data_IF_395663795796
#
_entry.id   IF_395663795796
#
_cell.length_a   1.000
_cell.length_b   1.000
_cell.length_c   1.000
_cell.angle_alpha   90.00
_cell.angle_beta   90.00
_cell.angle_gamma   90.00
#
_symmetry.space_group_name_H-M   'P 1'
#
loop_
_entity.id
_entity.type
_entity.pdbx_description
1 polymer ?
#
# COMPACT_ATOMS: atom_id res chain seq x y z
N UNK A 1 -24.44 -3.03 -12.56
CA UNK A 1 -23.49 -2.88 -11.77
C UNK A 1 -23.50 -2.00 -10.81
N UNK A 2 -23.13 -1.02 -9.59
CA UNK A 2 -23.22 0.09 -9.33
C UNK A 2 -21.80 0.77 -9.29
N UNK A 3 -22.07 1.96 -9.82
CA UNK A 3 -20.92 3.23 -10.26
C UNK A 3 -20.12 3.20 -9.20
N UNK A 4 -18.73 2.96 -9.51
CA UNK A 4 -18.21 3.19 -8.10
C UNK A 4 -17.11 4.72 -8.85
N UNK A 5 -17.11 5.54 -7.51
CA UNK A 5 -16.21 6.75 -7.58
C UNK A 5 -15.24 7.32 -6.35
N UNK A 6 -15.03 6.59 -5.78
CA UNK A 6 -14.34 6.67 -4.42
C UNK A 6 -13.10 7.66 -4.97
N UNK A 7 -12.46 8.79 -4.45
CA UNK A 7 -11.22 9.37 -4.37
C UNK A 7 -11.11 10.29 -3.78
N UNK A 8 -10.01 9.92 -2.84
CA UNK A 8 -9.71 10.57 -1.67
C UNK A 8 -8.27 11.49 -2.26
N UNK A 9 -8.34 12.68 -1.53
CA UNK A 9 -7.37 14.14 -1.69
C UNK A 9 -5.82 13.08 -0.66
N UNK A 10 -5.56 12.80 -1.01
CA UNK A 10 -3.78 12.05 -0.73
C UNK A 10 -2.79 12.69 -1.13
N UNK A 11 -1.86 13.48 -1.27
CA UNK A 11 -0.99 13.84 -1.47
C UNK A 11 0.27 12.63 -2.23
N UNK A 12 0.96 12.66 -2.94
CA UNK A 12 1.85 12.08 -3.44
C UNK A 12 3.08 12.11 -3.17
N UNK A 13 4.19 11.11 -2.42
CA UNK A 13 5.05 11.61 -1.29
C UNK A 13 6.11 10.59 -2.38
N UNK A 14 7.31 11.48 -2.93
CA UNK A 14 8.45 10.88 -3.46
C UNK A 14 9.45 9.64 -2.03
N UNK A 15 9.62 8.49 -2.40
CA UNK A 15 10.52 8.04 -1.27
C UNK A 15 12.05 8.80 -1.31
N UNK A 16 12.75 8.63 -0.16
CA UNK A 16 13.99 9.16 0.16
C UNK A 16 14.98 7.90 -0.66
N UNK A 17 14.96 7.42 -0.69
CA UNK A 17 15.98 5.79 -0.47
C UNK A 17 15.20 4.90 -1.55
N UNK A 18 16.11 4.10 -2.54
CA UNK A 18 15.46 3.17 -3.13
C UNK A 18 14.51 1.69 -2.17
N UNK A 19 14.87 1.31 -0.84
CA UNK A 19 13.87 1.10 0.33
C UNK A 19 12.87 1.85 1.07
N UNK A 20 12.91 2.85 1.01
CA UNK A 20 11.82 3.36 1.83
C UNK A 20 10.37 3.73 1.32
N UNK A 21 9.58 2.82 0.39
CA UNK A 21 8.53 3.02 -0.04
C UNK A 21 7.59 2.74 1.12
N UNK A 22 7.65 1.56 1.93
CA UNK A 22 6.98 1.45 3.18
C UNK A 22 7.05 2.65 4.26
N UNK A 23 7.93 3.20 4.30
CA UNK A 23 7.73 4.51 5.28
C UNK A 23 7.09 5.84 4.39
N UNK A 24 7.07 6.03 3.13
CA UNK A 24 6.42 7.04 1.90
C UNK A 24 5.44 6.88 2.26
N UNK A 25 4.86 5.53 1.97
CA UNK A 25 3.83 5.34 1.67
C UNK A 25 2.60 5.34 3.00
N UNK A 26 3.22 4.96 4.02
CA UNK A 26 2.71 5.08 5.56
C UNK A 26 2.94 6.68 5.64
N UNK A 27 3.71 7.76 5.62
CA UNK A 27 3.82 9.06 5.11
C UNK A 27 2.48 9.69 4.95
N UNK A 28 2.23 9.19 3.25
CA UNK A 28 0.80 9.89 2.58
C UNK A 28 -0.79 9.10 3.54
N UNK A 29 -0.61 7.97 4.12
CA UNK A 29 -1.82 7.78 5.25
C UNK A 29 -1.87 8.67 5.88
N UNK A 30 -0.79 8.56 6.63
CA UNK A 30 -0.69 9.35 7.83
C UNK A 30 -0.81 10.64 7.76
N UNK A 31 -0.22 11.17 6.90
CA UNK A 31 -0.55 12.91 6.56
C UNK A 31 -1.95 12.94 6.09
N UNK A 32 -2.59 12.24 5.45
CA UNK A 32 -4.00 12.03 5.03
C UNK A 32 -4.94 12.07 6.57
N UNK A 33 -4.62 11.14 6.88
CA UNK A 33 -5.53 10.96 8.45
C UNK A 33 -5.51 12.13 9.73
N UNK A 34 -4.03 12.48 9.68
CA UNK A 34 -3.98 13.96 10.20
C UNK A 34 -3.78 15.44 10.15
N UNK A 35 -4.23 15.08 8.65
CA UNK A 35 -4.57 16.72 8.20
C UNK A 35 -3.46 17.42 8.02
N UNK A 36 -2.28 16.72 8.13
CA UNK A 36 -0.84 18.01 7.61
C UNK A 36 0.18 16.99 6.94
N UNK A 37 1.49 17.51 6.70
CA UNK A 37 2.42 16.69 5.86
C UNK A 37 3.26 16.01 7.24
N UNK A 38 3.89 14.80 6.90
CA UNK A 38 4.45 14.07 7.80
C UNK A 38 5.94 13.49 6.52
N UNK A 39 6.88 13.34 6.95
CA UNK A 39 8.10 12.89 6.40
C UNK A 39 8.01 11.21 7.00
N UNK A 40 9.03 10.83 6.05
CA UNK A 40 8.87 9.20 6.07
C UNK A 40 10.04 8.92 7.69
N UNK A 41 10.90 9.81 8.19
CA UNK A 41 11.37 9.73 9.14
C UNK A 41 10.77 10.03 10.29
N UNK A 42 9.54 10.96 10.46
CA UNK A 42 8.87 11.12 11.55
C UNK A 42 8.10 10.05 11.96
N UNK A 43 7.60 9.38 10.09
CA UNK A 43 6.75 8.11 10.86
C UNK A 43 7.40 6.70 11.30
N UNK A 44 8.74 6.67 10.84
CA UNK A 44 9.58 5.57 11.50
C UNK A 44 9.52 6.11 12.65
N UNK A 45 9.59 6.98 13.26
CA UNK A 45 10.10 7.95 14.41
C UNK A 45 8.97 6.95 15.56
N UNK A 46 7.57 7.28 15.03
CA UNK A 46 5.86 7.00 15.79
C UNK A 46 5.55 5.43 15.41
N UNK A 47 6.83 5.10 14.99
CA UNK A 47 6.50 3.26 14.63
C UNK A 47 7.77 2.90 15.64
N UNK A 48 8.65 3.32 16.20
CA UNK A 48 9.99 3.34 17.22
C UNK A 48 11.41 3.34 16.41
N UNK A 49 12.31 2.77 17.75
CA UNK A 49 13.20 2.49 17.39
C UNK A 49 13.96 1.71 16.16
N UNK A 50 13.60 0.57 16.05
CA UNK A 50 13.77 -0.37 15.35
C UNK A 50 13.20 0.13 13.61
N UNK A 51 12.70 0.92 13.22
CA UNK A 51 12.18 1.25 12.07
C UNK A 51 13.30 2.51 11.96
N UNK A 52 13.77 3.40 12.95
CA UNK A 52 14.08 4.65 12.76
C UNK A 52 15.54 3.90 11.77
N UNK A 53 15.84 2.66 12.86
CA UNK A 53 17.01 2.01 11.95
C UNK A 53 17.27 1.67 10.62
N UNK A 54 15.97 0.59 10.14
CA UNK A 54 15.73 0.40 8.62
C UNK A 54 15.64 1.50 8.04
N UNK A 55 15.00 2.36 8.78
CA UNK A 55 15.05 3.60 7.41
C UNK A 55 16.61 4.43 7.27
N UNK A 56 17.21 4.71 8.43
CA UNK A 56 18.01 4.99 7.63
C UNK A 56 19.57 4.44 7.80
N UNK A 57 19.27 2.49 7.62
CA UNK A 57 20.26 2.26 6.84
C UNK A 57 19.64 1.46 5.36
N UNK A 58 18.80 2.33 4.63
CA UNK A 58 18.15 1.74 3.73
C UNK A 58 17.26 0.65 3.66
N UNK A 59 16.78 -0.35 4.53
CA UNK A 59 16.57 -1.42 4.26
C UNK A 59 14.91 -1.27 4.22
N UNK A 60 14.49 -2.72 3.24
CA UNK A 60 12.97 -2.60 3.30
C UNK A 60 12.23 -3.46 4.53
N UNK A 61 10.94 -3.40 4.65
CA UNK A 61 10.58 -4.27 5.75
C UNK A 61 10.40 -6.05 5.07
N UNK A 62 10.50 -6.84 6.13
CA UNK A 62 10.79 -8.12 5.95
C UNK A 62 8.72 -8.30 6.28
N UNK A 63 8.77 -9.88 5.49
CA UNK A 63 6.92 -9.92 5.89
C UNK A 63 6.45 -9.77 7.05
N UNK A 64 6.90 -10.54 8.23
CA UNK A 64 6.47 -10.30 9.61
C UNK A 64 6.49 -8.99 10.40
N UNK A 65 7.68 -8.29 9.57
CA UNK A 65 7.26 -6.72 10.26
C UNK A 65 6.02 -5.74 10.05
N UNK A 66 5.34 -6.20 8.43
CA UNK A 66 4.55 -5.21 8.21
C UNK A 66 3.30 -5.31 9.06
N UNK A 67 2.81 -6.27 9.37
CA UNK A 67 1.38 -6.35 10.81
C UNK A 67 2.10 -5.17 11.78
N UNK A 68 3.25 -6.11 12.39
CA UNK A 68 3.90 -5.00 13.61
C UNK A 68 3.88 -3.45 13.21
N UNK A 69 4.75 -3.22 11.95
CA UNK A 69 4.77 -1.48 11.90
C UNK A 69 3.54 -1.38 11.64
N UNK A 70 2.38 -1.36 11.64
CA UNK A 70 0.88 -0.65 11.09
C UNK A 70 0.41 -0.83 12.18
N UNK A 71 0.58 -1.99 13.36
CA UNK A 71 -0.28 -2.15 14.60
C UNK A 71 0.86 -1.12 15.17
N UNK A 72 1.70 -0.51 15.01
CA UNK A 72 2.60 0.74 16.02
C UNK A 72 2.08 2.26 15.23
N UNK A 73 1.41 2.08 13.94
CA UNK A 73 1.00 3.65 13.87
C UNK A 73 -0.68 3.95 13.99
N UNK A 74 -1.37 2.94 14.56
CA UNK A 74 -2.86 2.30 14.78
C UNK A 74 -3.10 1.93 13.60
N UNK A 75 -2.65 1.07 12.57
CA UNK A 75 -3.71 1.11 11.67
C UNK A 75 -3.68 -1.03 12.22
N UNK A 76 -5.27 -1.35 11.28
CA UNK A 76 -5.30 -2.41 10.98
C UNK A 76 -4.50 -3.12 9.83
N UNK A 77 -4.41 -4.90 9.67
CA UNK A 77 -4.10 -5.64 8.19
C UNK A 77 -5.08 -6.17 7.88
N UNK A 78 -5.83 -6.28 6.65
CA UNK A 78 -6.34 -7.57 6.09
C UNK A 78 -5.94 -8.34 5.75
N UNK A 79 -6.50 -9.50 5.77
CA UNK A 79 -5.77 -11.45 5.66
C UNK A 79 -5.69 -10.87 4.22
N UNK A 80 -4.39 -12.21 3.97
CA UNK A 80 -3.48 -12.19 2.42
C UNK A 80 -4.63 -12.82 1.35
N UNK A 81 -5.25 -11.64 0.96
CA UNK A 81 -6.69 -11.45 -0.11
C UNK A 81 -6.57 -10.46 -1.18
N UNK A 82 -6.93 -10.92 -2.46
CA UNK A 82 -7.37 -9.41 -3.46
C UNK A 82 -8.84 -9.54 -3.01
N UNK A 83 -9.29 -8.39 -3.52
CA UNK A 83 -10.84 -7.81 -3.51
C UNK A 83 -11.14 -7.45 -4.90
N UNK A 84 -12.22 -7.43 -4.99
CA UNK A 84 -13.21 -7.33 -6.01
C UNK A 84 -13.17 -5.59 -6.09
N UNK A 85 -12.95 -4.92 -7.25
CA UNK A 85 -13.67 -3.71 -7.33
C UNK A 85 -14.48 -2.82 -6.50
N UNK A 86 -15.58 -3.45 -6.17
CA UNK A 86 -16.51 -3.10 -5.15
C UNK A 86 -15.93 -3.15 -3.22
N UNK A 87 -14.96 -4.04 -3.16
CA UNK A 87 -14.43 -4.28 -2.05
C UNK A 87 -13.75 -3.57 -1.47
N UNK A 88 -12.34 -3.33 -3.00
CA UNK A 88 -11.61 -1.89 -2.67
C UNK A 88 -12.22 -1.22 -2.12
N UNK A 89 -13.25 -0.52 -3.15
CA UNK A 89 -13.88 1.15 -2.47
C UNK A 89 -14.65 0.80 -1.40
N UNK A 90 -15.50 -0.16 -0.90
CA UNK A 90 -15.66 -0.33 0.55
C UNK A 90 -14.94 -0.31 1.46
N UNK A 91 -13.54 -0.73 1.44
CA UNK A 91 -12.39 -0.38 2.22
C UNK A 91 -12.05 0.61 2.13
N UNK A 92 -11.92 2.20 0.96
CA UNK A 92 -12.01 2.72 0.72
C UNK A 92 -12.79 4.12 1.47
N UNK A 93 -14.10 3.87 1.79
CA UNK A 93 -15.27 4.22 2.26
C UNK A 93 -15.39 4.35 3.77
N UNK A 94 -14.34 3.14 4.23
CA UNK A 94 -14.70 2.95 5.80
C UNK A 94 -13.19 3.51 6.09
N UNK A 95 -12.05 3.02 5.88
CA UNK A 95 -11.03 3.70 6.26
C UNK A 95 -10.04 3.97 5.66
N UNK A 96 -10.52 4.75 4.35
CA UNK A 96 -9.37 6.00 3.80
C UNK A 96 -8.76 5.09 3.13
N UNK A 97 -7.34 5.89 2.73
CA UNK A 97 -6.60 5.37 1.17
C UNK A 97 -5.71 4.07 1.92
N UNK A 98 -5.25 3.27 1.11
CA UNK A 98 -5.06 1.73 1.29
C UNK A 98 -3.83 1.98 1.16
N UNK A 99 -2.86 1.03 1.97
CA UNK A 99 -1.69 0.90 1.53
C UNK A 99 -1.35 -0.58 1.48
N UNK A 100 -1.00 -0.86 -0.12
CA UNK A 100 -0.76 -1.80 -0.88
C UNK A 100 0.84 -2.28 -1.00
N UNK A 101 0.43 -3.65 -0.78
CA UNK A 101 2.10 -4.31 -1.02
C UNK A 101 1.91 -5.25 -2.11
N UNK A 102 2.55 -4.88 -2.97
CA UNK A 102 2.38 -5.61 -4.65
C UNK A 102 3.58 -6.15 -5.11
N UNK A 103 3.83 -6.73 -6.27
CA UNK A 103 4.81 -7.63 -6.49
C UNK A 103 5.50 -6.79 -8.04
N UNK A 104 5.76 -6.09 -7.92
CA UNK A 104 5.92 -5.25 -9.10
C UNK A 104 7.45 -5.01 -9.73
N UNK A 105 8.45 -5.87 -9.31
CA UNK A 105 9.65 -6.03 -9.59
C UNK A 105 9.57 -7.09 -10.58
N UNK A 106 10.12 -7.29 -11.87
CA UNK A 106 10.46 -8.48 -12.68
C UNK A 106 11.50 -9.46 -12.11
N UNK A 107 11.68 -9.42 -10.63
CA UNK A 107 12.61 -10.95 -10.39
C UNK A 107 12.26 -10.94 -8.54
N UNK A 108 12.38 -12.19 -7.90
CA UNK A 108 12.55 -11.85 -6.41
C UNK A 108 11.41 -11.43 -5.67
N UNK A 109 11.82 -12.15 -4.34
CA UNK A 109 10.73 -11.86 -3.37
C UNK A 109 10.61 -10.20 -2.85
N UNK A 110 9.94 -9.41 -3.53
CA UNK A 110 10.38 -8.04 -3.33
C UNK A 110 9.25 -6.81 -3.78
N UNK A 111 8.23 -6.75 -2.51
CA UNK A 111 7.66 -6.14 -2.16
C UNK A 111 7.24 -4.47 -2.32
N UNK A 112 6.31 -3.89 -4.16
CA UNK A 112 6.87 -2.39 -3.74
C UNK A 112 5.22 -1.53 -3.31
N UNK A 113 5.75 -0.80 -2.25
CA UNK A 113 4.71 -0.26 -1.70
C UNK A 113 4.12 0.89 -2.30
N UNK A 114 2.78 0.94 -2.45
CA UNK A 114 2.02 2.02 -3.07
C UNK A 114 1.19 2.17 -2.39
N UNK A 115 0.03 3.43 -2.67
CA UNK A 115 -0.76 3.78 -1.96
C UNK A 115 -2.15 4.02 -2.59
N UNK A 116 -3.32 3.02 -2.78
CA UNK A 116 -4.82 3.22 -3.06
C UNK A 116 -5.15 4.01 -2.78
N UNK A 117 -5.69 5.14 -3.87
CA UNK A 117 -6.47 6.25 -2.77
C UNK A 117 -8.18 6.52 -3.77
N UNK A 118 -8.07 5.42 -4.45
CA UNK A 118 -9.54 5.76 -5.34
C UNK A 118 -9.85 4.63 -6.21
N UNK A 119 -10.83 3.84 -6.48
CA UNK A 119 -11.78 3.64 -7.18
C UNK A 119 -13.05 3.59 -8.18
N UNK A 120 -12.77 3.76 -9.41
CA UNK A 120 -13.54 4.71 -10.01
C UNK A 120 -14.15 3.96 -11.32
N UNK A 121 -15.45 3.63 -11.92
CA UNK A 121 -15.56 2.71 -12.82
C UNK A 121 -17.42 2.19 -12.94
N UNK A 122 -17.26 1.38 -13.57
CA UNK A 122 -18.81 0.66 -13.63
C UNK A 122 -18.38 -0.74 -12.61
N UNK A 123 -17.68 -0.72 -11.67
CA UNK A 123 -17.65 -2.50 -11.17
C UNK A 123 -16.92 -3.51 -11.60
N UNK A 124 -16.72 -3.73 -13.05
CA UNK A 124 -16.26 -5.08 -13.52
C UNK A 124 -15.21 -4.35 -13.22
N UNK A 125 -14.06 -5.73 -13.45
CA UNK A 125 -12.62 -5.36 -13.12
C UNK A 125 -11.65 -4.72 -14.72
N UNK A 126 -12.45 -4.48 -15.93
CA UNK A 126 -11.73 -4.18 -17.18
C UNK A 126 -11.82 -2.53 -17.00
N UNK A 127 -13.18 -2.47 -16.57
CA UNK A 127 -13.72 -0.70 -16.67
C UNK A 127 -13.67 -0.03 -15.65
N UNK A 128 -12.72 -0.83 -14.37
CA UNK A 128 -12.71 -0.03 -13.25
C UNK A 128 -11.12 0.42 -13.27
N UNK A 129 -10.96 1.35 -12.86
CA UNK A 129 -9.32 1.95 -12.82
C UNK A 129 -8.79 1.95 -11.62
N UNK A 130 -8.21 1.48 -11.04
CA UNK A 130 -7.56 1.72 -9.13
C UNK A 130 -6.05 3.36 -9.90
N UNK A 131 -6.57 4.22 -8.89
CA UNK A 131 -5.85 5.08 -8.61
C UNK A 131 -4.58 4.74 -7.75
N UNK A 132 -3.70 5.09 -7.96
CA UNK A 132 -2.28 4.35 -7.11
C UNK A 132 -1.22 5.38 -7.07
N UNK A 133 -1.14 6.14 -5.53
CA UNK A 133 -0.02 6.91 -5.53
C UNK A 133 1.48 6.34 -5.40
N UNK A 134 2.31 6.05 -6.31
CA UNK A 134 4.00 5.22 -6.49
C UNK A 134 4.68 6.18 -5.43
N UNK A 135 5.39 5.99 -3.96
CA UNK A 135 5.97 6.46 -3.95
C UNK A 135 7.42 6.03 -4.78
N UNK A 136 7.65 5.40 -5.76
CA UNK A 136 9.20 5.55 -6.63
C UNK A 136 9.73 6.92 -6.71
N UNK A 137 8.60 7.49 -7.65
CA UNK A 137 8.74 8.66 -8.15
C UNK A 137 7.79 9.70 -7.47
N UNK A 138 6.67 9.08 -6.92
CA UNK A 138 6.05 10.87 -5.89
C UNK A 138 4.90 11.23 -6.96
N UNK A 139 4.60 9.98 -8.34
CA UNK A 139 3.34 10.34 -9.47
C UNK A 139 1.69 9.54 -8.69
N UNK A 140 1.00 10.07 -9.49
CA UNK A 140 -0.44 9.41 -9.38
C UNK A 140 -0.63 8.60 -10.69
N UNK A 141 -0.38 7.34 -10.46
CA UNK A 141 -0.90 6.49 -11.58
C UNK A 141 -2.91 6.06 -11.47
N UNK A 142 -2.90 5.61 -13.22
CA UNK A 142 -4.18 4.47 -13.04
C UNK A 142 -4.11 3.44 -13.64
N UNK A 143 -4.42 2.28 -12.98
CA UNK A 143 -4.23 1.35 -14.06
C UNK A 143 -5.50 0.37 -13.84
N UNK A 144 -6.00 -0.46 -14.45
CA UNK A 144 -7.86 -1.18 -14.92
C UNK A 144 -7.43 -1.77 -13.29
N UNK A 145 -8.59 -2.19 -12.93
CA UNK A 145 -8.81 -3.57 -11.53
C UNK A 145 -8.25 -5.00 -11.95
N UNK A 146 -8.17 -5.23 -13.19
CA UNK A 146 -7.34 -6.70 -13.84
C UNK A 146 -5.96 -6.54 -13.76
N UNK A 147 -5.42 -5.26 -14.46
CA UNK A 147 -3.98 -5.28 -13.93
C UNK A 147 -3.50 -5.43 -12.81
N UNK A 148 -4.56 -3.76 -11.91
CA UNK A 148 -3.65 -3.91 -10.08
C UNK A 148 -3.78 -5.36 -9.60
N UNK A 149 -5.32 -5.86 -10.12
CA UNK A 149 -5.37 -7.38 -9.35
C UNK A 149 -4.21 -8.62 -9.62
N UNK A 150 -3.54 -8.63 -10.49
CA UNK A 150 -2.32 -9.41 -11.26
C UNK A 150 -0.80 -9.17 -10.23
N UNK A 151 -0.89 -7.61 -10.07
CA UNK A 151 0.24 -6.90 -9.23
C UNK A 151 -0.17 -7.83 -7.95
N UNK A 152 -0.78 -7.90 -7.44
CA UNK A 152 -1.31 -8.51 -6.04
C UNK A 152 -0.88 -9.79 -6.13
N UNK A 153 -1.21 -10.44 -7.09
CA UNK A 153 -1.23 -12.11 -7.22
C UNK A 153 0.09 -12.61 -7.44
N UNK A 154 0.88 -11.83 -8.06
CA UNK A 154 2.42 -12.03 -8.64
C UNK A 154 3.17 -12.19 -7.64
N UNK A 155 3.04 -11.26 -6.33
CA UNK A 155 3.65 -12.03 -4.96
C UNK A 155 3.27 -13.05 -4.42
N UNK A 156 1.80 -13.36 -4.04
CA UNK A 156 1.73 -14.20 -3.57
C UNK A 156 2.05 -15.68 -4.29
N UNK A 157 2.23 -15.57 -5.31
CA UNK A 157 2.52 -16.75 -6.22
C UNK A 157 4.05 -16.99 -5.96
N UNK A 158 4.72 -15.87 -5.82
CA UNK A 158 6.31 -16.10 -5.95
C UNK A 158 6.77 -16.45 -3.76
N UNK A 159 5.64 -15.83 -3.21
CA UNK A 159 5.75 -16.41 -1.60
C UNK A 159 5.52 -18.14 -1.70
N UNK A 160 4.52 -18.20 -2.00
CA UNK A 160 3.81 -19.92 -2.44
C UNK A 160 5.78 -20.90 -2.59
N UNK A 161 5.73 -20.11 -3.97
CA UNK A 161 6.86 -20.80 -4.78
C UNK A 161 7.97 -20.74 -4.23
N UNK A 162 7.95 -19.86 -2.87
CA UNK A 162 9.42 -19.65 -2.49
C UNK A 162 9.04 -20.78 -0.79
N UNK A 163 8.48 -21.39 -0.93
CA UNK A 163 7.64 -22.14 0.57
C UNK A 163 7.71 -20.97 1.93
N UNK A 164 7.30 -19.89 1.56
CA UNK A 164 6.80 -18.62 2.53
C UNK A 164 5.31 -18.34 2.80
N UNK A 165 5.37 -17.94 3.89
CA UNK A 165 3.71 -17.44 4.61
C UNK A 165 3.31 -16.54 3.55
N UNK A 166 1.80 -16.84 3.11
CA UNK A 166 1.36 -15.13 2.59
C UNK A 166 1.41 -14.24 3.78
N UNK A 167 1.97 -13.02 2.92
CA UNK A 167 1.79 -11.72 4.46
C UNK A 167 0.64 -10.65 3.56
N UNK A 168 0.50 -9.94 4.80
CA UNK A 168 -0.55 -9.13 4.29
C UNK A 168 -0.25 -8.25 3.00
N UNK A 169 -1.19 -7.55 2.10
CA UNK A 169 -0.94 -6.88 0.78
C UNK A 169 -1.92 -5.50 1.19
N UNK A 170 -2.82 -5.64 2.26
CA UNK A 170 -3.56 -4.08 1.98
C UNK A 170 -3.72 -3.89 3.80
N UNK A 171 -3.12 -2.66 4.28
CA UNK A 171 -2.74 -1.85 5.21
C UNK A 171 -3.81 -0.64 5.37
N UNK A 172 -4.59 -0.49 6.69
CA UNK A 172 -5.35 0.93 6.69
C UNK A 172 -5.48 1.36 7.82
N UNK A 173 -6.15 2.11 8.06
CA UNK A 173 -6.45 2.66 9.46
C UNK A 173 -7.92 2.16 9.90
N UNK A 174 -7.63 2.19 10.93
CA UNK A 174 -9.07 1.27 11.88
C UNK A 174 -10.61 2.20 11.95
#
# INVERSE_FOLDING_TARGET
>A
MATLNTMLDVKPIKQTTDWSCWAAAAAMLVSWKKGRAYSELEVATMAGPQYVSLFKNATGLSGPQFADFASRLGMGVEAPQNFTPQGYESLLKKHGPLWIAAGLDAGGLRRHIRVLRGVVGDGTFDNTKAYILDPADGKDYQSTMTQFAKELEVIARQEIDADQDLYTQVIHYG
#
